data_IF_215754463335
#
_entry.id   IF_215754463335
#
_cell.length_a   1.000
_cell.length_b   1.000
_cell.length_c   1.000
_cell.angle_alpha   90.00
_cell.angle_beta   90.00
_cell.angle_gamma   90.00
#
_symmetry.space_group_name_H-M   'P 1'
#
loop_
_entity.id
_entity.type
_entity.pdbx_description
1 polymer ?
#
# COMPACT_ATOMS: atom_id res chain seq x y z
N UNK A 1 -18.51 -27.13 -4.79
CA UNK A 1 -18.76 -27.47 -3.77
C UNK A 1 -17.93 -27.15 -2.82
N UNK A 2 -17.12 -26.59 -2.39
CA UNK A 2 -17.07 -26.59 -0.66
C UNK A 2 -17.12 -25.01 -0.27
N UNK A 3 -17.96 -24.40 0.80
CA UNK A 3 -17.81 -23.17 1.05
C UNK A 3 -16.89 -22.34 2.36
N UNK A 4 -16.88 -21.52 3.25
CA UNK A 4 -16.19 -21.39 4.31
C UNK A 4 -14.21 -20.66 3.68
N UNK A 5 -14.55 -19.08 3.53
CA UNK A 5 -14.44 -18.43 5.30
C UNK A 5 -14.80 -17.29 5.11
N UNK A 6 -16.16 -16.79 5.03
CA UNK A 6 -16.09 -15.55 5.64
C UNK A 6 -15.82 -14.89 6.92
N UNK A 7 -14.03 -15.02 6.86
CA UNK A 7 -13.85 -14.80 8.44
C UNK A 7 -13.85 -13.17 8.73
N UNK A 8 -14.69 -12.89 9.37
CA UNK A 8 -14.70 -11.55 10.23
C UNK A 8 -13.54 -11.47 11.11
N UNK A 9 -12.78 -10.95 10.57
CA UNK A 9 -11.38 -10.91 11.39
C UNK A 9 -12.00 -9.66 12.08
N UNK A 10 -12.38 -9.14 13.59
CA UNK A 10 -12.67 -8.06 14.32
C UNK A 10 -11.34 -7.73 14.86
N UNK A 11 -10.27 -7.14 14.41
CA UNK A 11 -9.08 -6.61 14.81
C UNK A 11 -9.31 -5.38 15.77
N UNK A 12 -9.44 -5.68 16.81
CA UNK A 12 -9.80 -4.70 18.07
C UNK A 12 -9.14 -3.77 17.42
N UNK A 13 -9.70 -2.43 17.14
CA UNK A 13 -9.55 -1.06 17.01
C UNK A 13 -10.89 -0.23 17.14
N UNK A 14 -11.28 -0.02 19.05
CA UNK A 14 -11.93 0.99 19.38
C UNK A 14 -13.12 0.95 18.45
N UNK A 15 -14.15 0.33 18.61
CA UNK A 15 -15.06 0.29 17.99
C UNK A 15 -15.85 1.04 16.84
N UNK A 16 -14.44 1.54 16.22
CA UNK A 16 -14.72 2.72 14.95
C UNK A 16 -15.06 2.93 13.57
N UNK A 17 -14.44 1.44 12.87
CA UNK A 17 -14.39 1.10 12.44
C UNK A 17 -14.81 -0.68 12.01
N UNK A 18 -15.58 -1.39 10.53
CA UNK A 18 -16.03 -2.54 10.61
C UNK A 18 -15.54 -2.80 9.46
N UNK A 19 -15.10 -3.90 8.98
CA UNK A 19 -14.13 -4.16 7.79
C UNK A 19 -15.19 -6.18 7.77
N UNK A 20 -15.59 -5.97 6.24
CA UNK A 20 -15.94 -6.90 5.80
C UNK A 20 -15.59 -7.25 4.35
N UNK A 21 -14.94 -8.32 4.21
CA UNK A 21 -13.98 -8.86 2.96
C UNK A 21 -14.98 -9.92 2.13
N UNK A 22 -15.19 -9.38 1.07
CA UNK A 22 -16.19 -10.41 0.49
C UNK A 22 -15.27 -10.83 -1.43
N UNK A 23 -14.62 -11.63 -0.91
CA UNK A 23 -13.68 -12.27 -2.05
C UNK A 23 -12.76 -11.08 -2.65
N UNK A 24 -13.13 -10.57 -3.57
CA UNK A 24 -12.19 -9.34 -4.32
C UNK A 24 -12.54 -7.97 -3.60
N UNK A 25 -13.43 -7.65 -2.80
CA UNK A 25 -14.00 -6.53 -2.12
C UNK A 25 -13.88 -6.32 -0.76
N UNK A 26 -13.32 -5.16 -0.72
CA UNK A 26 -13.55 -4.82 0.68
C UNK A 26 -14.36 -3.51 1.34
N UNK A 27 -15.62 -3.91 2.07
CA UNK A 27 -16.24 -2.82 2.47
C UNK A 27 -15.85 -2.54 4.09
N UNK A 28 -15.50 -1.18 4.21
CA UNK A 28 -15.05 -0.79 5.62
C UNK A 28 -15.48 0.65 6.19
N UNK A 29 -16.55 0.18 7.09
CA UNK A 29 -17.64 1.63 7.84
C UNK A 29 -16.63 2.28 8.24
N UNK A 30 -16.28 3.32 8.12
CA UNK A 30 -15.46 4.70 9.21
C UNK A 30 -16.59 5.29 10.16
N UNK A 31 -16.60 5.43 11.01
CA UNK A 31 -16.96 6.31 11.85
C UNK A 31 -15.76 7.73 13.03
N UNK A 32 -16.27 8.22 12.41
CA UNK A 32 -15.81 9.79 12.47
C UNK A 32 -16.14 10.94 13.40
N UNK A 33 -15.53 11.58 14.17
CA UNK A 33 -15.99 12.45 15.45
C UNK A 33 -15.97 13.61 14.81
N UNK A 34 -16.51 14.56 14.61
CA UNK A 34 -16.98 16.06 14.19
C UNK A 34 -16.65 16.88 15.43
N UNK A 35 -16.00 17.87 15.37
CA UNK A 35 -15.68 18.66 16.26
C UNK A 35 -15.89 20.30 15.78
N UNK A 36 -15.99 21.38 16.10
CA UNK A 36 -16.39 22.61 16.28
C UNK A 36 -15.45 23.08 15.66
N UNK A 37 -13.71 22.70 15.32
CA UNK A 37 -12.76 23.41 14.48
C UNK A 37 -12.62 22.72 13.33
N UNK A 38 -12.66 23.51 12.35
CA UNK A 38 -12.46 22.17 11.12
C UNK A 38 -11.08 21.22 11.14
N UNK A 39 -9.52 22.72 11.67
CA UNK A 39 -8.53 22.00 11.44
C UNK A 39 -8.32 20.48 12.54
N UNK A 40 -9.33 20.64 13.30
CA UNK A 40 -9.19 19.08 14.48
C UNK A 40 -10.09 17.89 13.82
N UNK A 41 -11.52 18.44 13.22
CA UNK A 41 -11.94 17.74 11.86
C UNK A 41 -11.43 17.03 10.80
N UNK A 42 -10.30 17.82 10.27
CA UNK A 42 -9.12 17.62 9.19
C UNK A 42 -8.32 16.02 9.52
N UNK A 43 -7.88 16.47 10.61
CA UNK A 43 -6.62 15.76 11.42
C UNK A 43 -7.39 14.41 12.01
N UNK A 44 -8.69 14.60 12.02
CA UNK A 44 -9.57 13.17 12.34
C UNK A 44 -9.54 12.38 11.70
N UNK A 45 -10.19 13.57 10.10
CA UNK A 45 -10.21 12.40 8.81
C UNK A 45 -9.12 11.89 8.37
N UNK A 46 -8.34 12.28 8.06
CA UNK A 46 -6.82 11.89 7.51
C UNK A 46 -6.11 10.76 8.45
N UNK A 47 -6.40 10.80 9.78
CA UNK A 47 -5.87 10.10 10.92
C UNK A 47 -6.58 8.14 10.43
N UNK A 48 -7.96 8.87 10.40
CA UNK A 48 -9.05 7.52 10.15
C UNK A 48 -8.91 6.96 8.94
N UNK A 49 -8.77 7.99 7.88
CA UNK A 49 -8.23 7.81 6.17
C UNK A 49 -6.97 6.52 6.32
N UNK A 50 -6.33 7.22 6.85
CA UNK A 50 -4.88 6.39 6.71
C UNK A 50 -4.92 5.15 7.42
N UNK A 51 -5.58 4.89 8.94
CA UNK A 51 -5.69 3.32 9.35
C UNK A 51 -6.44 2.76 8.56
N UNK A 52 -7.66 3.12 7.95
CA UNK A 52 -8.63 2.33 7.28
C UNK A 52 -7.62 1.79 6.01
N UNK A 53 -6.75 2.65 5.30
CA UNK A 53 -5.95 2.77 4.11
C UNK A 53 -5.08 1.88 4.25
N UNK A 54 -4.37 1.70 5.35
CA UNK A 54 -3.20 0.40 6.27
C UNK A 54 -3.87 -0.80 6.25
N UNK A 55 -5.09 -1.10 6.53
CA UNK A 55 -6.18 -2.32 6.65
C UNK A 55 -6.46 -2.95 5.20
N UNK A 56 -6.85 -1.83 4.53
CA UNK A 56 -7.27 -2.39 3.22
C UNK A 56 -5.92 -2.58 2.22
N UNK A 57 -5.09 -1.98 2.51
CA UNK A 57 -3.29 -2.35 1.92
C UNK A 57 -2.67 -3.96 2.57
N UNK A 58 -3.64 -3.90 3.44
CA UNK A 58 -2.92 -5.62 4.07
C UNK A 58 -3.48 -6.46 3.31
N UNK A 59 -4.94 -6.29 3.67
CA UNK A 59 -5.74 -7.48 2.60
C UNK A 59 -5.40 -7.16 1.39
N UNK A 60 -5.13 -6.45 0.88
CA UNK A 60 -5.19 -6.50 -0.72
C UNK A 60 -3.76 -6.82 -1.06
N UNK A 61 -2.95 -6.58 -0.28
CA UNK A 61 -1.30 -7.33 -0.64
C UNK A 61 -1.43 -9.29 -0.25
N UNK A 62 -2.19 -9.43 1.04
CA UNK A 62 -2.50 -10.59 1.28
C UNK A 62 -3.20 -11.66 0.17
N UNK A 63 -4.32 -10.88 -0.49
CA UNK A 63 -4.73 -11.29 -1.69
C UNK A 63 -4.25 -11.76 -3.02
N UNK A 64 -2.99 -11.09 -2.97
CA UNK A 64 -1.92 -11.03 -3.98
C UNK A 64 -0.63 -12.10 -3.78
N UNK A 65 -0.65 -12.84 -2.34
CA UNK A 65 0.26 -14.01 -2.09
C UNK A 65 -0.82 -14.88 -2.67
N UNK A 66 0.19 -15.99 -2.40
CA UNK A 66 0.08 -17.80 -2.84
C UNK A 66 0.02 -18.69 -1.58
N UNK A 67 -1.20 -19.32 -1.45
CA UNK A 67 -0.97 -20.37 -0.68
C UNK A 67 0.02 -21.55 0.17
N UNK A 68 1.27 -21.12 -0.45
CA UNK A 68 2.15 -21.84 -0.12
C UNK A 68 2.60 -23.10 -0.92
N UNK A 69 1.56 -23.22 -1.55
CA UNK A 69 1.80 -24.23 -2.53
C UNK A 69 2.75 -24.40 -3.32
N UNK A 70 3.73 -25.72 -4.32
CA UNK A 70 4.95 -25.74 -4.67
C UNK A 70 5.00 -24.80 -6.47
N UNK A 71 5.46 -23.60 -6.38
CA UNK A 71 5.77 -23.08 -7.77
C UNK A 71 5.91 -23.45 -8.87
N UNK A 72 5.58 -23.57 -9.96
CA UNK A 72 6.63 -24.62 -10.77
C UNK A 72 6.72 -23.14 -12.37
N UNK A 73 7.87 -22.60 -12.05
CA UNK A 73 8.51 -21.38 -12.79
C UNK A 73 9.43 -21.82 -14.13
N UNK A 74 9.14 -22.08 -15.16
CA UNK A 74 9.81 -22.01 -15.94
C UNK A 74 9.89 -24.11 -15.80
N UNK A 75 11.15 -24.83 -15.89
CA UNK A 75 11.49 -25.90 -15.92
C UNK A 75 11.82 -26.25 -14.53
N UNK A 76 12.23 -25.21 -13.51
CA UNK A 76 12.27 -25.74 -11.85
C UNK A 76 11.05 -25.35 -11.14
N UNK A 77 11.09 -26.90 -9.94
CA UNK A 77 10.35 -26.84 -9.07
C UNK A 77 10.93 -25.51 -7.68
N UNK A 78 9.97 -24.40 -6.92
CA UNK A 78 10.65 -23.92 -6.48
C UNK A 78 9.70 -24.35 -4.90
N UNK A 79 10.01 -24.51 -4.09
CA UNK A 79 9.24 -24.92 -2.73
C UNK A 79 9.32 -23.58 -1.87
N UNK A 80 8.29 -23.96 -1.14
CA UNK A 80 7.87 -22.80 -0.06
C UNK A 80 8.93 -23.40 1.21
N UNK A 81 9.30 -21.51 1.99
CA UNK A 81 10.04 -22.07 2.82
C UNK A 81 9.02 -21.46 4.18
N UNK A 82 8.01 -21.32 3.36
CA UNK A 82 7.05 -20.54 4.76
C UNK A 82 6.57 -19.18 5.02
N UNK A 83 5.64 -18.58 5.85
CA UNK A 83 5.27 -17.12 5.71
C UNK A 83 6.48 -16.77 6.44
N UNK A 84 6.81 -15.28 6.47
CA UNK A 84 7.69 -14.82 6.54
C UNK A 84 7.08 -13.48 6.47
N UNK A 85 7.92 -13.02 7.78
CA UNK A 85 6.94 -11.09 8.21
C UNK A 85 7.94 -10.18 7.34
N UNK A 86 7.36 -9.05 6.49
CA UNK A 86 7.99 -8.12 5.81
C UNK A 86 7.27 -6.35 6.13
N UNK A 87 7.99 -5.36 6.48
CA UNK A 87 7.77 -4.18 6.49
C UNK A 87 7.38 -3.70 5.01
N UNK A 88 6.17 -3.37 4.87
CA UNK A 88 6.06 -2.57 3.34
C UNK A 88 5.60 -1.11 3.88
N UNK A 89 5.79 -0.31 3.02
CA UNK A 89 5.72 0.85 3.40
C UNK A 89 4.83 1.71 2.21
N UNK A 90 3.80 1.50 2.81
CA UNK A 90 2.25 2.45 1.57
C UNK A 90 2.16 3.42 2.08
N UNK A 91 1.53 4.41 1.07
CA UNK A 91 0.91 5.46 0.77
C UNK A 91 0.32 6.18 2.17
N UNK A 92 -0.10 5.18 2.89
CA UNK A 92 -1.40 5.69 4.52
C UNK A 92 -0.60 5.54 5.56
N UNK A 93 0.99 4.60 5.24
CA UNK A 93 1.51 4.41 6.24
C UNK A 93 2.21 2.94 6.48
N UNK A 94 3.16 2.35 7.24
CA UNK A 94 3.68 1.01 7.57
C UNK A 94 2.93 0.19 7.75
N UNK A 95 2.78 -1.09 6.98
CA UNK A 95 2.17 -2.44 7.36
C UNK A 95 3.17 -3.67 6.71
N UNK A 96 2.77 -4.57 8.30
CA UNK A 96 3.72 -5.62 8.05
C UNK A 96 2.58 -7.04 7.89
N UNK A 97 3.21 -7.63 6.84
CA UNK A 97 2.73 -8.57 6.51
C UNK A 97 3.31 -10.07 5.79
N UNK A 98 2.61 -10.86 6.67
CA UNK A 98 3.24 -12.64 6.48
C UNK A 98 3.19 -13.07 4.91
N UNK A 99 4.21 -13.22 4.52
CA UNK A 99 4.46 -13.28 3.22
C UNK A 99 5.09 -14.89 2.82
N UNK A 100 4.76 -15.52 1.67
CA UNK A 100 5.20 -16.72 1.38
C UNK A 100 6.34 -16.42 0.58
N UNK A 101 7.49 -17.50 1.04
CA UNK A 101 9.05 -17.06 0.18
C UNK A 101 9.64 -18.81 0.26
N UNK A 102 9.42 -18.52 -1.32
CA UNK A 102 10.27 -20.02 -2.22
C UNK A 102 11.80 -19.46 -2.81
N UNK A 103 11.72 -20.80 -2.75
CA UNK A 103 13.59 -20.85 -2.93
C UNK A 103 13.77 -22.59 -4.11
N UNK A 104 14.70 -22.66 -4.42
CA UNK A 104 15.01 -23.81 -5.37
C UNK A 104 15.67 -24.60 -4.55
N UNK A 105 15.80 -25.81 -5.40
CA UNK A 105 16.59 -27.23 -4.37
C UNK A 105 18.28 -26.83 -4.87
N UNK A 106 18.42 -26.18 -5.32
CA UNK A 106 19.93 -25.95 -5.78
C UNK A 106 20.03 -24.67 -4.50
N UNK A 107 19.35 -23.95 -4.24
CA UNK A 107 19.61 -22.90 -3.35
C UNK A 107 19.77 -21.63 -3.64
N UNK A 108 20.23 -20.68 -3.21
CA UNK A 108 20.55 -19.54 -4.23
C UNK A 108 19.07 -18.46 -3.42
N UNK A 109 18.83 -17.43 -4.51
CA UNK A 109 17.92 -16.30 -4.28
C UNK A 109 16.68 -16.82 -4.04
N UNK A 110 15.71 -15.87 -3.33
CA UNK A 110 14.61 -16.50 -2.51
C UNK A 110 13.72 -15.33 -3.36
N UNK A 111 12.80 -16.23 -3.79
CA UNK A 111 11.19 -15.86 -5.04
C UNK A 111 10.18 -15.74 -4.40
N UNK A 112 9.62 -14.60 -4.06
CA UNK A 112 8.19 -13.67 -3.48
C UNK A 112 6.77 -13.56 -4.48
N UNK A 113 5.76 -14.25 -4.53
CA UNK A 113 4.99 -14.27 -5.83
C UNK A 113 4.27 -12.85 -5.27
N UNK A 114 4.15 -12.49 -4.14
CA UNK A 114 3.28 -11.29 -4.02
C UNK A 114 4.29 -10.19 -4.26
N UNK A 115 5.44 -10.14 -4.32
CA UNK A 115 6.28 -8.43 -4.61
C UNK A 115 6.18 -8.61 -5.71
N UNK A 116 6.56 -9.44 -6.99
CA UNK A 116 6.35 -9.68 -8.13
C UNK A 116 5.08 -9.02 -8.56
N UNK A 117 4.23 -9.52 -8.23
CA UNK A 117 2.24 -9.18 -8.59
C UNK A 117 1.79 -8.06 -8.25
N UNK A 118 2.33 -7.45 -7.13
CA UNK A 118 2.23 -6.19 -6.72
C UNK A 118 3.49 -5.11 -7.15
N UNK A 119 4.42 -5.62 -7.91
CA UNK A 119 5.36 -5.13 -8.34
C UNK A 119 6.10 -3.61 -7.57
N UNK A 120 6.36 -4.43 -6.56
CA UNK A 120 7.12 -3.62 -4.93
C UNK A 120 8.54 -3.46 -5.74
N UNK A 121 8.76 -2.28 -5.18
CA UNK A 121 10.33 -1.49 -5.23
C UNK A 121 11.06 -1.71 -4.11
N UNK A 122 11.47 -2.62 -3.77
CA UNK A 122 12.05 -2.23 -2.36
C UNK A 122 11.95 -2.74 -1.31
N UNK A 123 11.32 -2.01 -0.85
CA UNK A 123 10.02 -1.70 0.44
C UNK A 123 8.37 -1.02 0.30
N UNK A 124 8.82 -0.29 -0.92
CA UNK A 124 7.80 0.74 -1.27
C UNK A 124 6.93 0.00 -2.70
N UNK A 125 5.54 0.21 -2.29
CA UNK A 125 3.82 0.02 -2.95
C UNK A 125 4.46 0.71 -4.17
N UNK A 126 3.82 0.42 -5.27
CA UNK A 126 3.77 0.83 -6.37
C UNK A 126 3.26 3.05 -6.52
N UNK A 127 2.22 2.95 -5.76
CA UNK A 127 1.82 3.94 -5.78
C UNK A 127 2.56 4.86 -4.56
N UNK A 128 3.20 4.64 -3.62
CA UNK A 128 3.93 5.42 -2.58
C UNK A 128 5.36 5.12 -3.93
N UNK A 129 6.13 5.16 -4.31
CA UNK A 129 7.20 5.14 -5.33
C UNK A 129 6.24 6.28 -6.77
N UNK A 130 5.34 5.50 -7.08
CA UNK A 130 5.23 7.09 -8.00
C UNK A 130 5.01 8.53 -6.88
N UNK A 131 4.64 8.40 -5.88
CA UNK A 131 4.26 9.67 -5.37
C UNK A 131 5.64 10.77 -5.06
N UNK A 132 6.57 9.39 -4.19
CA UNK A 132 7.46 9.89 -3.83
C UNK A 132 8.87 10.48 -5.00
N UNK A 133 8.41 10.20 -5.94
CA UNK A 133 9.29 10.04 -7.93
C UNK A 133 8.77 11.40 -8.22
N UNK A 134 7.53 11.98 -7.91
CA UNK A 134 7.16 13.03 -8.47
C UNK A 134 7.38 14.44 -7.86
N UNK A 135 7.47 14.13 -6.53
CA UNK A 135 7.87 15.19 -5.76
C UNK A 135 9.50 15.69 -5.69
N UNK A 136 10.37 14.88 -5.89
CA UNK A 136 11.96 14.64 -6.42
C UNK A 136 11.94 15.14 -7.69
N UNK A 137 11.23 14.81 -8.67
CA UNK A 137 11.37 15.24 -10.40
C UNK A 137 10.45 16.52 -11.00
N UNK A 138 10.12 16.91 -10.17
CA UNK A 138 9.54 18.81 -10.69
C UNK A 138 11.00 19.21 -9.84
N UNK A 139 10.85 19.96 -11.15
CA UNK A 139 12.06 21.12 -10.87
C UNK A 139 12.10 22.02 -10.40
N UNK A 140 12.47 22.57 -9.48
CA UNK A 140 11.80 24.40 -8.79
C UNK A 140 12.05 24.88 -9.91
N UNK A 141 10.92 24.98 -10.89
CA UNK A 141 10.53 26.34 -11.93
C UNK A 141 10.03 27.65 -10.76
N UNK A 142 11.32 27.95 -10.46
CA UNK A 142 11.41 29.24 -9.69
C UNK A 142 10.74 30.37 -10.66
N UNK A 143 9.46 30.80 -10.19
CA UNK A 143 8.62 31.44 -10.54
C UNK A 143 9.16 32.92 -10.91
N UNK A 144 10.37 33.08 -11.36
CA UNK A 144 10.73 34.33 -12.17
C UNK A 144 10.61 35.29 -13.01
N UNK A 145 8.84 35.23 -12.97
CA UNK A 145 8.24 35.95 -13.54
C UNK A 145 7.84 37.28 -13.16
N UNK A 146 8.37 38.67 -14.39
CA UNK A 146 7.84 39.70 -14.30
C UNK A 146 8.60 40.86 -13.20
N UNK A 147 9.77 41.05 -14.29
CA UNK A 147 10.40 42.67 -14.56
C UNK A 147 11.40 42.61 -15.39
N UNK A 148 10.80 42.48 -16.96
CA UNK A 148 11.46 42.67 -18.00
C UNK A 148 10.28 44.64 -18.37
N UNK A 149 10.85 45.77 -17.12
CA UNK A 149 10.95 46.63 -17.76
C UNK A 149 10.86 47.55 -18.83
N UNK A 150 10.07 47.42 -19.69
CA UNK A 150 9.45 48.37 -20.93
C UNK A 150 9.97 49.76 -20.77
N UNK A 151 11.48 50.31 -20.77
CA UNK A 151 12.00 51.41 -21.50
C UNK A 151 11.54 51.93 -22.71
N UNK A 152 10.16 52.20 -23.11
CA UNK A 152 9.97 52.83 -24.41
C UNK A 152 11.03 54.13 -24.69
N UNK A 153 11.50 54.44 -25.82
CA UNK A 153 12.24 55.91 -26.20
C UNK A 153 10.96 56.67 -26.45
N UNK A 154 11.21 57.90 -26.12
CA UNK A 154 10.43 59.06 -26.50
C UNK A 154 12.41 59.87 -27.18
N UNK A 155 11.67 60.43 -28.55
CA UNK A 155 12.21 61.56 -28.76
C UNK A 155 12.33 62.60 -27.85
#
# INVERSE_FOLDING_TARGET
>A
MTFAKAGSLQSALNGKSQINVEGSKIKIELTLELSRSMLDTEINIQKGLNEVGCIASKEALKYLDTDGSPLKIGEEIWKSKGEQPKEYQTPYGEVIVNRHVYQRSVGGKTYCPLEREARIIITSTPLLAKQVSSKRVRPLVDKSCCNQGSTGNPY
#
